data_IF_079750349748
#
_entry.id   IF_079750349748
#
_cell.length_a   1.000
_cell.length_b   1.000
_cell.length_c   1.000
_cell.angle_alpha   90.00
_cell.angle_beta   90.00
_cell.angle_gamma   90.00
#
_symmetry.space_group_name_H-M   'P 1'
#
loop_
_entity.id
_entity.type
_entity.pdbx_description
1 polymer ?
#
# COMPACT_ATOMS: atom_id res chain seq x y z
N UNK A 1 14.33 -9.27 19.59
CA UNK A 1 15.01 -9.02 18.00
C UNK A 1 13.61 -8.41 17.43
N UNK A 2 13.81 -7.39 16.25
CA UNK A 2 12.65 -6.63 16.00
C UNK A 2 12.28 -7.38 14.09
N UNK A 3 11.53 -7.43 14.02
CA UNK A 3 11.32 -8.56 12.80
C UNK A 3 10.68 -7.48 11.38
N UNK A 4 10.73 -7.24 10.64
CA UNK A 4 10.12 -6.39 9.81
C UNK A 4 9.68 -7.39 8.39
N UNK A 5 8.38 -7.37 8.23
CA UNK A 5 7.81 -8.44 7.11
C UNK A 5 7.10 -7.53 6.18
N UNK A 6 6.94 -7.67 5.12
CA UNK A 6 6.31 -6.96 3.65
C UNK A 6 5.62 -7.80 2.89
N UNK A 7 4.62 -6.70 2.32
CA UNK A 7 3.47 -7.55 1.67
C UNK A 7 3.34 -6.31 0.59
N UNK A 8 3.41 -6.48 -0.65
CA UNK A 8 3.11 -5.71 -1.81
C UNK A 8 1.52 -6.04 -2.57
N UNK A 9 0.80 -5.21 -2.11
CA UNK A 9 -0.55 -4.77 -3.15
C UNK A 9 -1.02 -4.28 -4.02
N UNK A 10 -1.51 -5.01 -5.31
CA UNK A 10 -1.23 -3.99 -6.65
C UNK A 10 -2.91 -3.60 -7.02
N UNK A 11 -2.95 -2.52 -7.99
CA UNK A 11 -4.20 -1.99 -7.71
C UNK A 11 -4.07 -1.32 -9.61
N UNK A 12 -5.16 -1.60 -9.97
CA UNK A 12 -5.93 -1.29 -10.81
C UNK A 12 -5.41 0.04 -11.63
N UNK A 13 -5.17 0.64 -13.32
CA UNK A 13 -4.89 1.89 -13.22
C UNK A 13 -6.34 2.68 -12.95
N UNK A 14 -5.52 3.86 -12.50
CA UNK A 14 -6.26 4.88 -11.60
C UNK A 14 -7.78 4.58 -10.98
N UNK A 15 -6.61 3.10 -10.16
CA UNK A 15 -8.20 2.99 -9.25
C UNK A 15 -7.13 2.88 -7.96
N UNK A 16 -8.24 2.95 -6.67
CA UNK A 16 -7.50 3.12 -5.34
C UNK A 16 -8.38 2.35 -4.34
N UNK A 17 -8.90 1.61 -4.98
CA UNK A 17 -10.24 0.53 -4.31
C UNK A 17 -9.51 -1.14 -4.39
N UNK A 18 -9.53 -1.91 -3.45
CA UNK A 18 -8.93 -3.46 -3.26
C UNK A 18 -9.91 -4.25 -4.21
N UNK A 19 -9.22 -4.80 -4.99
CA UNK A 19 -10.11 -6.16 -5.72
C UNK A 19 -10.28 -7.20 -4.57
N UNK A 20 -11.05 -7.96 -4.67
CA UNK A 20 -11.24 -9.16 -3.75
C UNK A 20 -9.66 -10.03 -3.73
N UNK A 21 -8.95 -10.15 -4.64
CA UNK A 21 -7.50 -11.25 -4.85
C UNK A 21 -7.20 -10.11 -3.63
N UNK A 22 -7.09 -8.40 -3.75
CA UNK A 22 -6.09 -7.81 -2.70
C UNK A 22 -6.09 -7.90 -1.62
N UNK A 23 -8.05 -8.26 -1.21
CA UNK A 23 -7.95 -8.17 0.01
C UNK A 23 -8.24 -9.31 0.77
N UNK A 24 -8.16 -10.52 -0.20
CA UNK A 24 -7.53 -11.97 0.19
C UNK A 24 -6.10 -12.17 0.99
N UNK A 25 -4.98 -11.38 -0.29
CA UNK A 25 -4.03 -11.56 -0.16
C UNK A 25 -3.56 -10.64 1.60
N UNK A 26 -3.89 -9.39 1.32
CA UNK A 26 -3.74 -8.41 2.51
C UNK A 26 -4.10 -9.16 3.93
N UNK A 27 -5.54 -10.07 3.96
CA UNK A 27 -5.85 -10.62 5.02
C UNK A 27 -4.93 -11.89 5.53
N UNK A 28 -4.53 -12.72 5.02
CA UNK A 28 -3.48 -13.53 4.80
C UNK A 28 -2.35 -13.42 5.51
N UNK A 29 -1.86 -12.36 4.90
CA UNK A 29 -0.92 -11.48 5.29
C UNK A 29 -1.04 -11.21 6.90
N UNK A 30 -1.73 -10.06 7.12
CA UNK A 30 -1.82 -9.69 8.50
C UNK A 30 -2.17 -10.97 9.48
N UNK A 31 -2.98 -12.20 9.27
CA UNK A 31 -3.14 -13.46 9.78
C UNK A 31 -2.16 -14.03 10.11
N UNK A 32 -0.95 -14.14 9.33
CA UNK A 32 0.24 -15.03 9.49
C UNK A 32 1.36 -14.10 10.12
N UNK A 33 1.08 -12.65 10.29
CA UNK A 33 1.92 -12.03 10.77
C UNK A 33 1.40 -11.19 11.87
N UNK A 34 0.72 -10.50 11.96
CA UNK A 34 0.42 -9.49 13.11
C UNK A 34 0.33 -10.10 14.71
N UNK A 35 0.96 -9.56 15.22
CA UNK A 35 0.96 -9.44 16.40
C UNK A 35 0.70 -8.39 17.50
N UNK A 36 0.51 -9.01 19.10
CA UNK A 36 -0.16 -7.84 19.78
C UNK A 36 0.50 -6.55 19.71
N UNK A 37 1.64 -6.28 19.70
CA UNK A 37 2.51 -5.28 19.70
C UNK A 37 3.08 -4.61 18.18
N UNK A 38 2.45 -5.16 17.17
CA UNK A 38 3.10 -4.98 15.92
C UNK A 38 2.63 -3.29 15.39
N UNK A 39 3.63 -2.62 15.00
CA UNK A 39 3.21 -1.63 13.75
C UNK A 39 3.59 -1.62 12.58
N UNK A 40 2.34 -0.67 11.94
CA UNK A 40 2.03 -0.91 10.33
C UNK A 40 2.36 0.20 9.89
N UNK A 41 2.95 0.31 8.88
CA UNK A 41 3.78 1.65 7.92
C UNK A 41 2.77 0.80 6.64
N UNK A 42 2.44 1.95 5.89
CA UNK A 42 1.75 1.80 4.14
C UNK A 42 2.15 2.80 3.39
N UNK A 43 3.05 2.45 2.49
CA UNK A 43 3.20 3.16 1.55
C UNK A 43 2.59 3.17 0.22
N UNK A 44 1.73 4.06 -0.43
CA UNK A 44 1.65 4.08 -1.78
C UNK A 44 2.08 4.73 -3.17
N UNK A 45 1.84 4.29 -3.83
CA UNK A 45 2.62 4.36 -5.40
C UNK A 45 1.82 4.14 -5.89
N UNK A 46 2.52 5.19 -7.22
CA UNK A 46 1.79 5.08 -8.99
C UNK A 46 2.78 4.66 -9.96
N UNK A 47 2.40 4.12 -10.90
CA UNK A 47 2.76 4.88 -12.16
C UNK A 47 3.32 6.00 -12.72
N UNK A 48 4.11 6.39 -13.51
CA UNK A 48 3.74 7.82 -13.81
C UNK A 48 2.91 8.31 -14.92
N UNK A 49 1.83 7.17 -15.32
CA UNK A 49 0.73 7.89 -15.92
C UNK A 49 -0.02 9.07 -15.32
N UNK A 50 -0.11 10.34 -15.83
CA UNK A 50 -0.72 11.15 -15.73
C UNK A 50 -0.02 12.25 -14.80
N UNK A 51 -0.62 13.78 -13.94
CA UNK A 51 0.58 14.69 -13.39
C UNK A 51 0.75 14.07 -12.27
N UNK A 52 1.90 14.52 -11.64
CA UNK A 52 2.70 13.94 -10.50
C UNK A 52 1.84 14.75 -8.98
N UNK A 53 1.25 16.08 -9.52
CA UNK A 53 0.54 15.86 -8.20
C UNK A 53 -1.03 15.22 -7.91
N UNK A 54 -1.61 14.91 -9.36
CA UNK A 54 -2.66 13.59 -9.03
C UNK A 54 -2.33 12.30 -8.31
N UNK A 55 -0.83 11.37 -9.04
CA UNK A 55 -0.26 10.61 -8.65
C UNK A 55 -0.05 10.65 -7.08
N UNK A 56 0.01 11.73 -6.44
CA UNK A 56 0.50 11.91 -5.11
C UNK A 56 -0.57 11.89 -4.35
N UNK A 57 -1.76 12.40 -4.50
CA UNK A 57 -3.03 11.94 -3.93
C UNK A 57 -3.99 10.69 -4.08
N UNK A 58 -3.53 10.29 -5.72
CA UNK A 58 -3.91 8.50 -5.34
C UNK A 58 -3.39 7.51 -4.46
N UNK A 59 -1.26 8.23 -4.64
CA UNK A 59 -1.29 6.89 -3.90
C UNK A 59 -1.08 7.18 -2.36
N UNK A 60 -1.82 8.35 -1.87
CA UNK A 60 -2.71 8.24 -0.68
C UNK A 60 -3.57 7.96 -0.39
N UNK A 61 -4.24 7.66 -1.47
CA UNK A 61 -5.81 6.81 -1.15
C UNK A 61 -5.76 5.43 -1.22
N UNK A 62 -4.07 5.00 -2.05
CA UNK A 62 -3.94 3.61 -2.07
C UNK A 62 -3.78 3.12 -0.89
N UNK A 63 -3.16 3.74 -0.21
CA UNK A 63 -2.79 3.57 1.11
C UNK A 63 -4.00 3.65 2.56
N UNK A 64 -4.54 4.45 2.00
CA UNK A 64 -5.75 4.78 2.98
C UNK A 64 -6.60 3.36 2.78
N UNK A 65 -6.67 2.90 1.75
CA UNK A 65 -7.61 2.13 1.36
C UNK A 65 -7.19 0.35 2.14
N UNK A 66 -5.75 0.40 2.01
CA UNK A 66 -5.35 -0.24 2.75
C UNK A 66 -5.94 -0.78 4.78
N UNK A 67 -5.19 0.56 4.76
CA UNK A 67 -5.75 1.15 6.53
C UNK A 67 -6.98 0.87 6.83
N UNK A 68 -7.82 1.41 5.68
CA UNK A 68 -9.30 0.82 6.20
C UNK A 68 -9.37 -0.44 6.50
N UNK A 69 -8.84 -1.32 5.87
CA UNK A 69 -8.82 -3.00 6.05
C UNK A 69 -7.89 -2.96 7.20
N UNK A 70 -6.58 -2.53 7.76
CA UNK A 70 -6.34 -2.94 9.08
C UNK A 70 -7.48 -2.29 9.93
N UNK A 71 -8.21 -1.26 10.00
CA UNK A 71 -9.13 -0.69 11.01
C UNK A 71 -10.02 -2.22 10.94
N UNK A 72 -10.67 -2.41 10.32
CA UNK A 72 -11.61 -3.57 10.25
C UNK A 72 -11.67 -4.79 10.97
N UNK A 73 -9.82 -4.77 10.52
CA UNK A 73 -9.21 -6.16 11.33
C UNK A 73 -9.22 -5.89 13.13
N UNK A 74 -9.66 -4.76 13.53
CA UNK A 74 -9.14 -3.94 14.98
C UNK A 74 -8.15 -3.95 15.33
N UNK A 75 -7.24 -3.11 14.07
CA UNK A 75 -5.88 -2.84 14.51
C UNK A 75 -5.78 -0.89 15.09
N UNK A 76 -5.32 -0.77 15.86
CA UNK A 76 -6.23 0.87 16.02
C UNK A 76 -5.34 1.86 15.18
N UNK A 77 -5.71 2.49 15.45
CA UNK A 77 -5.40 3.85 14.17
C UNK A 77 -4.09 4.73 14.84
N UNK A 78 -3.98 4.60 15.97
CA UNK A 78 -2.75 4.84 16.17
C UNK A 78 -1.75 3.62 16.48
N UNK A 79 -1.32 2.38 15.87
CA UNK A 79 -0.90 1.66 15.42
C UNK A 79 -0.46 1.39 13.98
N UNK A 80 -0.83 2.34 13.25
CA UNK A 80 -0.89 2.38 11.67
C UNK A 80 -0.41 3.59 11.13
N UNK A 81 0.87 3.75 10.36
CA UNK A 81 1.23 5.44 9.63
C UNK A 81 1.33 4.60 8.11
N UNK A 82 0.35 5.76 7.54
CA UNK A 82 0.36 6.18 5.54
C UNK A 82 1.27 7.10 5.27
N UNK A 83 1.75 6.73 4.42
CA UNK A 83 2.42 7.78 3.70
C UNK A 83 2.61 7.76 1.89
N UNK A 84 2.33 8.58 1.20
CA UNK A 84 2.05 8.55 -0.37
C UNK A 84 3.40 9.20 -1.20
N UNK A 85 3.62 8.06 -1.81
CA UNK A 85 5.09 8.36 -2.41
C UNK A 85 4.51 8.66 -4.21
N UNK A 86 3.62 8.98 -4.30
CA UNK A 86 2.95 9.08 -5.75
C UNK A 86 4.50 8.24 -6.76
N UNK A 87 4.45 8.76 -7.73
CA UNK A 87 5.54 8.15 -8.66
C UNK A 87 6.71 8.53 -8.01
N UNK A 88 7.42 8.79 -7.17
CA UNK A 88 8.65 9.28 -6.74
C UNK A 88 9.32 8.03 -6.37
N UNK A 89 9.12 6.53 -6.07
CA UNK A 89 9.91 5.59 -6.33
C UNK A 89 9.21 4.27 -6.40
N UNK A 90 9.64 4.26 -8.12
CA UNK A 90 9.20 2.97 -8.40
C UNK A 90 9.37 1.96 -8.28
N UNK A 91 8.96 0.81 -8.44
CA UNK A 91 9.49 -1.05 -8.71
C UNK A 91 10.23 -0.95 -10.08
N UNK A 92 9.30 -0.40 -11.22
CA UNK A 92 10.10 -0.50 -12.55
C UNK A 92 10.37 0.80 -12.98
N UNK A 93 11.18 1.26 -13.30
CA UNK A 93 11.88 2.39 -13.90
C UNK A 93 10.94 2.76 -15.34
N UNK A 94 10.09 3.46 -15.80
CA UNK A 94 9.74 4.05 -16.80
C UNK A 94 10.10 5.51 -17.47
N UNK A 95 9.44 5.80 -18.11
CA UNK A 95 9.24 6.97 -18.35
C UNK A 95 8.11 7.71 -18.25
N UNK A 96 8.25 9.21 -18.55
CA UNK A 96 7.01 9.79 -17.46
C UNK A 96 5.80 9.53 -18.76
N UNK A 97 4.99 9.55 -18.09
CA UNK A 97 3.62 9.59 -18.61
C UNK A 97 3.21 7.92 -19.21
N UNK A 98 3.48 6.69 -18.39
CA UNK A 98 3.70 5.55 -18.44
C UNK A 98 3.34 4.76 -17.82
N UNK A 99 1.95 4.37 -17.81
CA UNK A 99 1.26 2.69 -17.51
C UNK A 99 2.34 1.85 -16.69
N UNK A 100 2.26 1.47 -16.10
CA UNK A 100 3.20 -0.42 -15.48
C UNK A 100 2.54 -0.47 -14.35
N UNK A 101 1.91 -1.87 -14.43
CA UNK A 101 1.43 -2.64 -13.48
C UNK A 101 1.87 -2.64 -11.64
N UNK A 102 3.32 -3.01 -12.06
CA UNK A 102 4.03 -3.04 -10.92
C UNK A 102 4.50 -1.99 -10.37
N UNK A 103 4.04 -0.58 -10.55
CA UNK A 103 4.16 0.49 -9.85
C UNK A 103 3.15 0.69 -9.10
N UNK A 104 1.86 0.48 -9.63
CA UNK A 104 0.51 0.64 -9.22
C UNK A 104 -0.20 -0.11 -7.84
N UNK A 105 0.96 0.23 -6.67
CA UNK A 105 0.47 -0.39 -5.56
C UNK A 105 0.75 0.02 -3.95
N UNK A 106 0.27 -0.97 -3.15
CA UNK A 106 0.77 -0.64 -1.83
C UNK A 106 1.55 -1.42 -1.06
N UNK A 107 2.36 -0.59 -0.32
CA UNK A 107 3.81 -1.72 0.60
C UNK A 107 3.45 -1.77 1.64
N UNK A 108 2.77 -2.49 2.14
CA UNK A 108 2.59 -2.52 4.07
C UNK A 108 3.17 -3.93 4.25
N UNK A 109 3.81 -3.12 5.38
CA UNK A 109 5.31 -3.45 6.56
C UNK A 109 4.60 -3.27 8.17
N UNK A 110 5.06 -4.57 8.36
CA UNK A 110 4.95 -4.88 9.71
C UNK A 110 5.25 -5.20 10.37
N UNK A 111 5.83 -4.09 11.67
CA UNK A 111 7.78 -4.08 12.84
C UNK A 111 6.91 -4.67 13.56
N UNK A 112 7.84 -6.05 13.95
CA UNK A 112 7.22 -6.46 15.48
C UNK A 112 8.16 -6.33 16.63
#
# INVERSE_FOLDING_TARGET
>A
EKKEVMQIIYFDFDNSKLSEVSKNTLFNFLNKNKKKLSRYIIFGHTDTKGSSKYNMNLSIKRAESVKEVLLDQGIVPDDISILGKGENELAINTPDNTKHPANRRAEVKILN
#
